data_IF_603598786121
#
_entry.id   IF_603598786121
#
_cell.length_a   1.000
_cell.length_b   1.000
_cell.length_c   1.000
_cell.angle_alpha   90.00
_cell.angle_beta   90.00
_cell.angle_gamma   90.00
#
_symmetry.space_group_name_H-M   'P 1'
#
loop_
_entity.id
_entity.type
_entity.pdbx_description
1 polymer ?
#
# COMPACT_ATOMS: atom_id res chain seq x y z
N UNK A 1 -3.24 -8.05 11.73
CA UNK A 1 -2.62 -6.70 10.81
C UNK A 1 -3.81 -5.78 10.38
N UNK A 2 -3.44 -4.75 10.36
CA UNK A 2 -4.50 -3.60 10.45
C UNK A 2 -5.03 -3.82 8.72
N UNK A 3 -5.61 -3.06 7.79
CA UNK A 3 -6.30 -3.26 6.76
C UNK A 3 -4.86 -2.00 6.09
N UNK A 4 -4.39 -0.98 6.64
CA UNK A 4 -3.41 0.28 5.94
C UNK A 4 -1.92 -1.07 6.06
N UNK A 5 -1.64 -1.65 7.32
CA UNK A 5 -0.40 -2.48 7.05
C UNK A 5 -0.42 -3.72 5.83
N UNK A 6 -1.83 -3.96 6.05
CA UNK A 6 -2.14 -5.46 4.45
C UNK A 6 -1.65 -4.47 3.11
N UNK A 7 -2.07 -3.53 3.30
CA UNK A 7 -2.02 -2.47 1.80
C UNK A 7 -0.23 -1.68 1.87
N UNK A 8 -0.10 -1.32 2.31
CA UNK A 8 1.43 -0.97 2.58
C UNK A 8 2.61 -1.93 1.82
N UNK A 9 2.38 -2.95 2.38
CA UNK A 9 3.18 -4.54 2.52
C UNK A 9 3.06 -4.55 0.69
N UNK A 10 1.24 -4.78 0.52
CA UNK A 10 1.29 -5.17 -1.16
C UNK A 10 1.94 -4.00 -2.18
N UNK A 11 1.76 -2.90 -1.60
CA UNK A 11 2.29 -1.59 -2.77
C UNK A 11 3.86 -1.77 -2.52
N UNK A 12 4.49 -2.09 -1.15
CA UNK A 12 5.71 -2.39 -1.47
C UNK A 12 6.44 -3.90 -1.98
N UNK A 13 5.98 -4.72 -1.79
CA UNK A 13 5.93 -5.91 -3.13
C UNK A 13 6.08 -5.36 -4.04
N UNK A 14 4.85 -5.07 -4.48
CA UNK A 14 4.42 -4.80 -5.87
C UNK A 14 5.30 -3.74 -6.74
N UNK A 15 5.87 -2.46 -6.10
CA UNK A 15 7.02 -1.80 -6.25
C UNK A 15 8.83 -2.46 -6.64
N UNK A 16 8.90 -3.41 -5.87
CA UNK A 16 9.68 -4.16 -5.39
C UNK A 16 10.14 -5.32 -6.94
N UNK A 17 8.63 -6.04 -7.13
CA UNK A 17 8.71 -6.72 -8.03
C UNK A 17 9.02 -6.17 -9.50
N UNK A 18 8.81 -4.83 -9.50
CA UNK A 18 8.48 -4.10 -10.85
C UNK A 18 10.27 -3.46 -11.02
N UNK A 19 10.90 -3.71 -10.36
CA UNK A 19 12.14 -3.22 -10.41
C UNK A 19 12.06 -1.49 -9.70
N UNK A 20 11.14 -1.32 -8.94
CA UNK A 20 11.45 0.11 -8.52
C UNK A 20 12.52 0.87 -7.99
N UNK A 21 13.08 1.79 -8.66
CA UNK A 21 14.84 2.14 -8.17
C UNK A 21 15.18 2.55 -6.44
N UNK A 22 13.92 3.04 -6.21
CA UNK A 22 13.80 4.22 -5.03
C UNK A 22 13.60 3.04 -4.08
N UNK A 23 14.42 2.16 -3.19
CA UNK A 23 14.45 1.28 -2.65
C UNK A 23 14.56 1.84 -0.89
N UNK A 24 14.32 3.35 -1.35
CA UNK A 24 14.20 3.69 0.30
C UNK A 24 12.77 3.98 0.39
N UNK A 25 12.05 4.88 -0.48
CA UNK A 25 10.61 4.87 -0.80
C UNK A 25 10.27 3.84 -0.30
N UNK A 26 10.29 2.50 -0.62
CA UNK A 26 9.87 1.03 -0.61
C UNK A 26 9.79 1.22 0.96
N UNK A 27 10.78 1.48 1.33
CA UNK A 27 11.11 1.26 3.28
C UNK A 27 9.97 2.13 3.63
N UNK A 28 10.45 3.01 3.31
CA UNK A 28 9.52 4.28 4.22
C UNK A 28 7.82 3.68 3.92
N UNK A 29 7.70 3.13 3.05
CA UNK A 29 6.00 2.87 2.78
C UNK A 29 5.75 1.56 4.01
N UNK A 30 7.14 1.04 3.78
CA UNK A 30 6.55 -0.27 5.11
C UNK A 30 6.55 0.74 6.21
N UNK A 31 7.10 1.29 6.82
CA UNK A 31 6.96 2.36 7.73
C UNK A 31 6.07 2.87 8.13
N UNK A 32 5.33 3.37 7.38
CA UNK A 32 3.94 3.96 7.18
C UNK A 32 4.69 5.74 7.21
N UNK A 33 5.38 5.77 6.56
CA UNK A 33 5.83 7.18 6.41
C UNK A 33 5.54 7.87 5.06
N UNK A 34 4.73 7.44 3.76
CA UNK A 34 4.61 7.24 2.77
C UNK A 34 2.78 7.38 2.32
N UNK A 35 2.11 7.36 3.56
CA UNK A 35 0.55 6.57 3.45
C UNK A 35 -0.11 7.89 2.66
N UNK A 36 0.31 8.91 2.69
CA UNK A 36 -0.33 10.24 1.50
C UNK A 36 0.46 10.27 0.04
N UNK A 37 1.36 9.10 -0.08
CA UNK A 37 1.51 8.94 -1.63
C UNK A 37 0.73 8.97 -2.36
N UNK A 38 0.93 8.84 -3.82
CA UNK A 38 -0.06 8.78 -4.71
C UNK A 38 -0.12 7.30 -4.96
N UNK A 39 0.48 6.69 -4.65
CA UNK A 39 0.42 4.93 -4.54
C UNK A 39 -0.30 4.31 -3.52
N UNK A 40 -0.09 4.96 -2.37
CA UNK A 40 -1.03 4.65 -1.13
C UNK A 40 -1.99 5.17 -1.49
N UNK A 41 -2.58 6.66 -1.69
CA UNK A 41 -4.32 6.90 -1.88
C UNK A 41 -4.74 5.49 -3.07
N UNK A 42 -4.25 5.42 -3.57
CA UNK A 42 -4.57 4.49 -4.73
C UNK A 42 -4.99 3.14 -4.02
N UNK A 43 -4.43 2.76 -3.76
CA UNK A 43 -4.25 1.54 -2.69
C UNK A 43 -5.74 1.38 -1.83
N UNK A 44 -5.13 2.53 -1.34
CA UNK A 44 -6.70 2.68 0.38
C UNK A 44 -7.65 2.83 -0.31
N UNK A 45 -7.83 3.89 -0.96
CA UNK A 45 -9.71 3.57 -1.62
C UNK A 45 -10.14 2.34 -2.39
N UNK A 46 -9.63 1.78 -3.19
CA UNK A 46 -9.63 0.80 -3.86
C UNK A 46 -10.36 -0.87 -2.10
N UNK A 47 -8.65 -0.84 -1.66
CA UNK A 47 -8.79 -1.68 -0.26
C UNK A 47 -9.93 -1.28 0.42
N UNK A 48 -10.35 -0.28 0.84
CA UNK A 48 -11.99 0.54 1.41
C UNK A 48 -12.88 -0.20 0.34
N UNK A 49 -12.85 -0.02 -0.76
CA UNK A 49 -14.48 -0.23 -1.49
C UNK A 49 -14.36 -1.77 -1.57
N UNK A 50 -13.13 -2.77 -1.76
CA UNK A 50 -13.16 -4.28 -1.59
C UNK A 50 -13.56 -4.52 -0.17
N UNK A 51 -13.29 -3.65 1.06
CA UNK A 51 -13.58 -4.29 2.19
C UNK A 51 -15.51 -4.51 2.27
N UNK A 52 -15.82 -2.66 2.25
CA UNK A 52 -17.37 -2.39 2.00
C UNK A 52 -18.19 -3.52 1.21
N UNK A 53 -17.46 -3.98 0.39
CA UNK A 53 -18.13 -4.93 -0.85
C UNK A 53 -18.39 -6.72 -0.14
N UNK A 54 -16.99 -6.56 0.62
CA UNK A 54 -17.61 -7.85 1.62
C UNK A 54 -17.92 -8.15 2.66
N UNK A 55 -18.80 -7.18 3.59
CA UNK A 55 -19.87 -6.74 4.35
C UNK A 55 -21.01 -6.54 4.53
N UNK A 56 -21.45 -6.60 2.90
CA UNK A 56 -22.64 -6.47 1.97
C UNK A 56 -23.00 -8.01 1.78
#
# INVERSE_FOLDING_TARGET
MELIEQVRAAVADALDARGFSNKAFVAELREGKRDDSPYMVGAMAWAEREQAWKTT
#
